data_IF_650106669936
#
_entry.id   IF_650106669936
#
_cell.length_a   1.000
_cell.length_b   1.000
_cell.length_c   1.000
_cell.angle_alpha   90.00
_cell.angle_beta   90.00
_cell.angle_gamma   90.00
#
_symmetry.space_group_name_H-M   'P 1'
#
loop_
_entity.id
_entity.type
_entity.pdbx_description
1 polymer ?
#
# COMPACT_ATOMS: atom_id res chain seq x y z
N UNK A 1 42.77 38.19 -43.17
CA UNK A 1 43.20 37.78 -41.60
C UNK A 1 42.68 37.96 -40.90
N UNK A 2 41.50 37.44 -40.33
CA UNK A 2 40.92 37.57 -39.53
C UNK A 2 41.41 38.08 -38.10
N UNK A 3 40.98 38.85 -37.37
CA UNK A 3 41.39 39.32 -35.68
C UNK A 3 40.47 38.43 -34.82
N UNK A 4 41.58 37.36 -33.97
CA UNK A 4 40.54 36.75 -33.57
C UNK A 4 40.05 37.52 -32.03
N UNK A 5 39.23 38.05 -31.59
CA UNK A 5 39.39 39.01 -30.05
C UNK A 5 38.87 37.88 -29.20
N UNK A 6 39.68 37.83 -28.48
CA UNK A 6 39.54 37.29 -26.73
C UNK A 6 38.40 38.02 -26.65
N UNK A 7 36.79 36.62 -25.80
CA UNK A 7 36.05 37.09 -25.61
C UNK A 7 36.13 35.45 -24.19
N UNK A 8 36.90 34.74 -24.61
CA UNK A 8 36.65 33.80 -24.11
C UNK A 8 36.62 33.30 -22.68
N UNK A 9 37.15 33.97 -21.27
CA UNK A 9 36.68 33.70 -19.99
C UNK A 9 35.20 34.36 -19.86
N UNK A 10 34.82 35.25 -20.56
CA UNK A 10 33.46 35.88 -19.89
C UNK A 10 32.75 34.69 -20.75
N UNK A 11 32.80 34.72 -21.81
CA UNK A 11 31.65 33.50 -21.98
C UNK A 11 31.91 32.16 -21.76
N UNK A 12 32.87 31.31 -21.23
CA UNK A 12 32.71 30.31 -20.32
C UNK A 12 32.44 30.77 -19.15
N UNK A 13 32.72 31.28 -18.87
CA UNK A 13 32.13 31.98 -17.20
C UNK A 13 30.09 31.74 -17.31
N UNK A 14 29.98 32.80 -18.48
CA UNK A 14 28.33 32.89 -18.44
C UNK A 14 27.89 31.77 -19.12
N UNK A 15 28.84 30.55 -19.76
CA UNK A 15 28.53 29.33 -19.89
C UNK A 15 28.44 28.43 -18.57
N UNK A 16 28.97 28.34 -18.01
CA UNK A 16 29.65 27.28 -16.02
C UNK A 16 27.90 28.17 -15.85
N UNK A 17 27.90 29.53 -15.73
CA UNK A 17 26.78 30.07 -14.96
C UNK A 17 25.03 29.46 -15.51
N UNK A 18 24.96 29.51 -16.67
CA UNK A 18 23.40 28.85 -17.32
C UNK A 18 23.36 27.38 -17.17
N UNK A 19 24.73 26.92 -17.00
CA UNK A 19 24.91 24.91 -17.01
C UNK A 19 24.39 24.86 -15.56
N UNK A 20 25.20 25.53 -15.00
CA UNK A 20 25.03 25.12 -13.31
C UNK A 20 23.40 25.56 -12.81
N UNK A 21 22.67 26.55 -13.31
CA UNK A 21 21.35 26.54 -13.31
C UNK A 21 20.25 25.45 -13.66
N UNK A 22 20.25 25.28 -14.90
CA UNK A 22 20.23 24.21 -15.69
C UNK A 22 20.16 22.60 -14.69
N UNK A 23 21.58 22.44 -14.04
CA UNK A 23 21.90 21.11 -13.30
C UNK A 23 20.60 21.61 -12.38
N UNK A 24 21.22 22.23 -11.21
CA UNK A 24 19.79 22.69 -10.50
C UNK A 24 18.18 22.29 -10.85
N UNK A 25 18.30 22.82 -11.70
CA UNK A 25 16.44 22.54 -12.95
C UNK A 25 16.16 21.27 -12.73
N UNK A 26 17.30 19.88 -13.00
CA UNK A 26 17.30 18.88 -13.47
C UNK A 26 17.30 18.09 -12.26
N UNK A 27 18.12 18.31 -10.90
CA UNK A 27 18.09 17.87 -9.88
C UNK A 27 16.61 17.98 -9.11
N UNK A 28 16.00 19.00 -9.30
CA UNK A 28 14.70 19.53 -8.72
C UNK A 28 14.12 18.41 -9.01
N UNK A 29 13.66 18.31 -10.39
CA UNK A 29 12.48 17.43 -11.16
C UNK A 29 12.98 15.61 -10.81
N UNK A 30 14.17 15.63 -10.71
CA UNK A 30 14.75 13.58 -10.50
C UNK A 30 14.25 14.04 -8.87
N UNK A 31 14.21 14.53 -7.98
CA UNK A 31 13.86 14.66 -6.72
C UNK A 31 12.32 14.24 -7.12
N UNK A 32 11.67 14.78 -7.42
CA UNK A 32 9.94 15.16 -7.72
C UNK A 32 9.76 13.73 -8.43
N UNK A 33 10.25 12.98 -9.13
CA UNK A 33 10.20 11.97 -9.36
C UNK A 33 10.22 10.58 -8.98
N UNK A 34 11.40 10.60 -7.70
CA UNK A 34 11.35 9.74 -6.86
C UNK A 34 10.30 9.94 -5.77
N UNK A 35 10.11 11.17 -5.83
CA UNK A 35 9.34 11.33 -4.40
C UNK A 35 7.41 10.52 -5.18
N UNK A 36 7.39 11.11 -6.71
CA UNK A 36 5.90 10.29 -6.93
C UNK A 36 6.16 9.31 -7.42
N UNK A 37 7.53 8.39 -7.56
CA UNK A 37 7.34 6.77 -7.84
C UNK A 37 7.51 6.01 -6.63
N UNK A 38 7.89 6.59 -5.15
CA UNK A 38 7.65 6.25 -4.06
C UNK A 38 6.50 6.58 -3.60
N UNK A 39 5.28 7.05 -3.76
CA UNK A 39 3.67 7.17 -3.42
C UNK A 39 3.36 6.45 -4.21
N UNK A 40 3.49 6.09 -5.54
CA UNK A 40 2.88 4.99 -6.24
C UNK A 40 3.24 3.74 -6.21
N UNK A 41 4.50 3.58 -5.73
CA UNK A 41 4.74 2.14 -5.10
C UNK A 41 4.01 1.73 -3.63
N UNK A 42 3.45 2.51 -2.56
CA UNK A 42 2.78 2.73 -1.34
C UNK A 42 1.44 2.24 -1.64
N UNK A 43 1.14 3.11 -2.94
CA UNK A 43 -0.26 2.68 -3.30
C UNK A 43 -0.23 1.40 -3.73
N UNK A 44 0.26 1.05 -4.70
CA UNK A 44 0.23 -0.41 -4.98
C UNK A 44 0.46 -1.59 -4.01
N UNK A 45 1.35 -1.31 -2.84
CA UNK A 45 1.26 -2.62 -1.94
C UNK A 45 0.37 -2.35 -1.44
N UNK A 46 -0.67 -0.58 -0.88
CA UNK A 46 -1.75 -1.03 -0.67
C UNK A 46 -3.19 -1.76 -1.01
N UNK A 47 -3.15 -1.54 -2.70
CA UNK A 47 -3.86 -2.72 -2.97
C UNK A 47 -3.87 -3.42 -3.45
N UNK A 48 -2.39 -4.01 -3.73
CA UNK A 48 -2.21 -5.53 -3.19
C UNK A 48 -2.57 -6.34 -2.14
N UNK A 49 -2.18 -5.61 -1.01
CA UNK A 49 -2.84 -6.06 0.58
C UNK A 49 -4.58 -6.40 0.72
N UNK A 50 -5.40 -4.95 0.14
CA UNK A 50 -6.95 -4.82 0.08
C UNK A 50 -7.45 -6.15 -1.22
N UNK A 51 -6.59 -6.69 -2.09
CA UNK A 51 -6.81 -7.38 -3.10
C UNK A 51 -6.74 -8.78 -2.45
N UNK A 52 -5.68 -8.85 -2.07
CA UNK A 52 -5.18 -10.54 -1.18
C UNK A 52 -6.60 -11.09 -0.15
N UNK A 53 -7.08 -9.68 0.30
CA UNK A 53 -8.63 -9.56 1.36
C UNK A 53 -9.41 -10.10 0.72
N UNK A 54 -9.26 -9.14 -0.68
CA UNK A 54 -10.66 -9.58 -1.41
C UNK A 54 -11.00 -11.07 -2.00
N UNK A 55 -9.79 -11.26 -2.25
CA UNK A 55 -9.79 -12.70 -2.84
C UNK A 55 -10.09 -14.21 -1.57
N UNK A 56 -9.18 -13.66 -0.40
CA UNK A 56 -10.10 -14.29 0.82
C UNK A 56 -11.51 -14.72 1.07
N UNK A 57 -11.82 -13.31 1.32
CA UNK A 57 -13.68 -13.41 1.62
C UNK A 57 -14.09 -13.57 -0.17
N UNK A 58 -13.70 -14.10 -1.51
CA UNK A 58 -14.45 -15.11 -1.96
C UNK A 58 -14.12 -16.43 -1.93
N UNK A 59 -12.84 -16.65 -1.16
CA UNK A 59 -12.61 -18.13 -1.04
C UNK A 59 -13.87 -18.58 0.26
N UNK A 60 -14.12 -17.34 0.96
CA UNK A 60 -15.04 -17.54 2.68
C UNK A 60 -16.43 -17.32 2.10
N UNK A 61 -17.08 -17.07 1.14
CA UNK A 61 -18.33 -16.45 0.48
C UNK A 61 -19.11 -16.64 1.93
N UNK A 62 -19.36 -17.73 2.55
CA UNK A 62 -19.85 -18.20 3.79
C UNK A 62 -19.93 -16.91 4.89
N UNK A 63 -18.59 -17.00 5.28
CA UNK A 63 -18.58 -16.12 6.38
C UNK A 63 -18.33 -14.45 6.09
N UNK A 64 -17.99 -13.94 4.61
CA UNK A 64 -18.20 -13.19 4.22
C UNK A 64 -19.74 -12.62 4.08
N UNK A 65 -20.54 -13.20 3.87
CA UNK A 65 -22.18 -12.93 4.07
C UNK A 65 -22.38 -12.99 5.38
N UNK A 66 -22.10 -13.75 6.19
CA UNK A 66 -22.21 -13.49 7.54
C UNK A 66 -22.31 -12.31 8.26
N UNK A 67 -21.03 -11.46 7.73
CA UNK A 67 -20.40 -10.35 7.89
C UNK A 67 -19.20 -10.21 9.09
N UNK A 68 -18.47 -11.68 9.33
CA UNK A 68 -17.78 -12.21 9.39
C UNK A 68 -16.08 -11.33 9.64
N UNK A 69 -16.19 -10.89 8.04
CA UNK A 69 -15.20 -10.04 7.85
C UNK A 69 -15.28 -8.64 8.00
N UNK A 70 -16.09 -7.73 8.57
CA UNK A 70 -16.37 -6.56 8.93
C UNK A 70 -15.36 -6.30 10.41
N UNK A 71 -14.39 -5.34 10.01
CA UNK A 71 -13.16 -5.15 11.20
C UNK A 71 -13.37 -3.68 10.42
N UNK A 72 -13.04 -3.41 12.25
CA UNK A 72 -12.50 -1.69 12.66
C UNK A 72 -10.87 -1.67 12.46
N UNK A 73 -10.33 -0.44 12.87
CA UNK A 73 -9.03 -0.29 12.84
C UNK A 73 -8.21 -1.07 14.07
N UNK A 74 -8.93 -0.74 15.24
CA UNK A 74 -8.65 -1.55 16.55
C UNK A 74 -8.59 -3.44 16.54
N UNK A 75 -9.23 -3.87 15.37
CA UNK A 75 -9.65 -5.25 15.27
C UNK A 75 -8.45 -5.96 14.52
N UNK A 76 -8.41 -6.95 15.22
CA UNK A 76 -6.98 -7.98 14.80
C UNK A 76 -7.27 -9.41 14.29
N UNK A 77 -8.35 -10.08 14.83
CA UNK A 77 -8.77 -11.21 14.26
C UNK A 77 -8.16 -12.19 15.38
N UNK A 78 -8.57 -13.10 14.93
CA UNK A 78 -7.74 -14.17 16.25
C UNK A 78 -6.79 -15.22 15.37
N UNK A 79 -5.78 -15.83 15.74
CA UNK A 79 -4.78 -16.59 14.64
C UNK A 79 -5.56 -17.79 15.74
N UNK A 80 -6.36 -18.53 14.54
CA UNK A 80 -6.90 -20.19 14.68
C UNK A 80 -6.30 -20.95 14.17
N UNK A 81 -4.74 -20.86 13.62
CA UNK A 81 -4.51 -22.05 12.90
C UNK A 81 -4.79 -22.64 11.98
N UNK A 82 -6.01 -21.87 11.16
CA UNK A 82 -6.70 -22.66 10.00
C UNK A 82 -5.63 -22.61 8.95
N UNK A 83 -5.63 -24.02 8.53
CA UNK A 83 -4.49 -24.76 7.44
C UNK A 83 -3.31 -24.22 7.73
N UNK A 84 -2.47 -24.31 9.07
CA UNK A 84 -1.24 -24.46 8.86
C UNK A 84 -0.69 -25.79 9.10
N UNK A 85 -0.45 -25.89 7.47
CA UNK A 85 0.78 -27.04 6.98
C UNK A 85 1.89 -26.82 7.19
N UNK A 86 2.49 -25.85 7.96
CA UNK A 86 3.81 -25.51 8.69
C UNK A 86 4.00 -26.35 10.03
N UNK A 87 4.89 -27.33 9.68
CA UNK A 87 5.88 -28.05 10.96
C UNK A 87 4.97 -29.44 11.58
N UNK A 88 3.70 -29.76 10.66
CA UNK A 88 3.23 -31.19 11.30
C UNK A 88 2.11 -31.40 12.01
N UNK A 89 1.47 -30.07 12.72
CA UNK A 89 0.15 -29.72 12.97
C UNK A 89 -0.97 -30.21 12.13
N UNK A 90 -2.02 -30.93 13.15
CA UNK A 90 -3.21 -31.77 12.51
C UNK A 90 -3.70 -30.42 11.56
N UNK A 91 -4.15 -30.36 10.14
CA UNK A 91 -5.34 -29.83 9.52
C UNK A 91 -6.34 -29.46 10.46
N UNK A 92 -6.13 -28.16 11.26
CA UNK A 92 -7.38 -27.86 11.73
C UNK A 92 -8.37 -27.51 10.91
N UNK A 93 -9.47 -27.85 11.10
CA UNK A 93 -11.22 -27.53 9.94
C UNK A 93 -11.36 -26.54 10.64
N UNK A 94 -11.13 -24.83 10.50
CA UNK A 94 -12.32 -23.81 10.80
C UNK A 94 -13.23 -24.03 10.37
N UNK A 95 -14.54 -23.55 11.22
CA UNK A 95 -16.01 -23.10 10.54
C UNK A 95 -15.40 -21.56 10.25
N UNK A 96 -16.35 -21.30 8.85
CA UNK A 96 -16.25 -20.03 8.24
C UNK A 96 -15.75 -18.77 9.02
N UNK A 97 -16.50 -18.31 10.08
CA UNK A 97 -16.14 -17.28 10.97
C UNK A 97 -14.50 -17.77 11.44
N UNK A 98 -14.45 -18.74 12.04
CA UNK A 98 -12.60 -18.36 12.66
C UNK A 98 -11.76 -18.55 11.36
N UNK A 99 -12.39 -19.01 10.38
CA UNK A 99 -11.22 -18.75 8.53
C UNK A 99 -11.07 -17.12 8.44
N UNK A 100 -12.51 -16.30 8.85
CA UNK A 100 -12.68 -14.98 8.95
C UNK A 100 -11.42 -14.45 10.15
N UNK A 101 -11.41 -14.57 10.95
CA UNK A 101 -10.96 -14.02 12.42
C UNK A 101 -9.68 -14.40 11.52
N UNK A 102 -9.11 -15.44 11.47
CA UNK A 102 -7.56 -15.84 10.89
C UNK A 102 -7.13 -15.03 9.90
N UNK A 103 -7.56 -14.91 8.57
CA UNK A 103 -7.41 -14.19 7.76
C UNK A 103 -7.24 -12.59 8.14
N UNK A 104 -8.55 -12.09 8.43
CA UNK A 104 -7.96 -10.87 9.22
C UNK A 104 -6.70 -10.54 10.08
N UNK A 105 -6.54 -11.51 10.73
CA UNK A 105 -5.24 -11.82 12.29
C UNK A 105 -4.04 -11.50 10.63
N UNK A 106 -4.05 -12.81 9.61
CA UNK A 106 -2.37 -12.77 9.45
C UNK A 106 -2.76 -10.94 8.09
N UNK A 107 -3.58 -10.58 7.94
CA UNK A 107 -3.81 -9.49 6.96
C UNK A 107 -3.40 -7.95 7.59
N UNK A 108 -3.70 -8.40 9.04
CA UNK A 108 -3.08 -7.09 10.24
C UNK A 108 -1.61 -7.52 10.46
N UNK A 109 -1.09 -8.30 10.46
CA UNK A 109 0.12 -8.65 10.97
C UNK A 109 1.24 -8.50 9.24
N UNK A 110 0.56 -8.49 8.24
CA UNK A 110 0.90 -8.34 6.63
C UNK A 110 1.24 -6.53 6.89
N UNK A 111 -0.26 -5.86 7.52
CA UNK A 111 -0.21 -4.73 7.17
C UNK A 111 1.13 -4.06 8.40
N UNK A 112 1.55 -4.39 9.20
CA UNK A 112 2.56 -4.06 10.31
C UNK A 112 4.45 -4.75 9.89
N UNK A 113 4.14 -5.58 8.79
CA UNK A 113 5.21 -6.04 8.30
C UNK A 113 6.19 -5.29 7.53
N UNK A 114 7.41 -4.93 8.09
CA UNK A 114 8.22 -4.40 7.34
C UNK A 114 8.35 -4.14 5.63
N UNK A 115 8.15 -5.64 5.70
CA UNK A 115 8.56 -6.35 4.14
C UNK A 115 7.32 -5.69 3.69
N UNK A 116 5.95 -5.45 4.20
CA UNK A 116 4.67 -5.04 2.81
C UNK A 116 5.76 -3.18 2.79
N UNK A 117 6.23 -3.07 3.52
CA UNK A 117 6.97 -1.18 3.19
C UNK A 117 5.78 -0.05 2.90
N UNK A 118 4.80 -0.67 3.57
CA UNK A 118 4.21 0.75 4.25
C UNK A 118 4.54 1.31 5.81
N UNK A 119 4.47 2.75 5.66
CA UNK A 119 5.00 3.31 6.83
C UNK A 119 3.96 2.69 7.85
N UNK A 120 4.84 2.95 9.35
CA UNK A 120 4.07 2.46 10.42
C UNK A 120 2.94 3.56 10.75
N UNK A 121 2.08 2.58 11.67
CA UNK A 121 0.41 3.52 11.50
C UNK A 121 -0.46 3.36 10.42
N UNK A 122 -0.06 2.81 9.48
CA UNK A 122 -0.89 2.25 8.26
C UNK A 122 -2.06 1.49 9.24
N UNK A 123 -3.30 1.72 8.92
CA UNK A 123 -4.62 1.10 8.98
C UNK A 123 -5.06 0.22 8.27
N UNK A 124 -5.71 -0.77 8.37
CA UNK A 124 -6.81 -1.04 7.35
C UNK A 124 -8.08 -1.72 8.06
N UNK A 125 -9.48 -1.18 7.12
CA UNK A 125 -10.41 -1.81 7.84
C UNK A 125 -12.00 -2.47 7.04
N UNK A 126 -12.66 -2.94 7.18
CA UNK A 126 -13.71 -3.47 6.24
C UNK A 126 -14.64 -3.11 6.54
N UNK A 127 -15.71 -2.57 5.91
CA UNK A 127 -16.84 -2.05 6.05
C UNK A 127 -18.08 -2.71 5.17
N UNK A 128 -18.90 -3.16 5.58
CA UNK A 128 -20.23 -3.44 4.98
C UNK A 128 -21.32 -2.54 4.85
N UNK A 129 -22.37 -2.24 3.72
CA UNK A 129 -23.54 -1.90 3.87
C UNK A 129 -24.81 -2.40 4.46
N UNK A 130 -24.60 -3.59 5.21
CA UNK A 130 -25.39 -4.16 5.83
C UNK A 130 -26.49 -4.61 5.43
N UNK A 131 -26.72 -5.05 4.09
CA UNK A 131 -27.31 -5.34 2.97
C UNK A 131 -27.44 -7.41 3.55
N UNK A 132 -28.27 -7.47 2.69
CA UNK A 132 -28.57 -9.39 2.65
C UNK A 132 -27.44 -9.72 1.78
N UNK A 133 -27.29 -8.97 0.54
CA UNK A 133 -25.91 -9.05 -0.37
C UNK A 133 -25.31 -7.71 0.16
N UNK A 134 -24.06 -8.42 1.43
CA UNK A 134 -23.29 -6.83 1.59
C UNK A 134 -21.99 -6.69 0.38
N UNK A 135 -22.15 -5.38 -0.36
CA UNK A 135 -20.59 -4.69 -0.74
C UNK A 135 -20.00 -4.33 0.48
N UNK A 136 -19.03 -4.51 0.36
CA UNK A 136 -17.28 -4.69 1.49
C UNK A 136 -16.45 -3.42 1.26
N UNK A 137 -16.43 -2.95 1.43
CA UNK A 137 -15.19 -1.60 1.56
C UNK A 137 -14.61 -1.86 2.26
N UNK A 138 -13.13 -2.49 1.39
CA UNK A 138 -11.74 -2.70 1.95
C UNK A 138 -10.91 -1.22 1.99
N UNK A 139 -10.46 -0.69 3.12
CA UNK A 139 -9.52 0.71 3.55
C UNK A 139 -8.57 0.31 3.47
N UNK A 140 -7.60 0.61 3.08
CA UNK A 140 -5.82 0.75 3.15
C UNK A 140 -5.57 2.16 3.44
N UNK A 141 -5.19 2.83 4.58
CA UNK A 141 -4.57 3.83 4.55
C UNK A 141 -3.32 4.44 5.06
N UNK A 142 -2.73 4.82 5.20
CA UNK A 142 -1.15 5.51 5.92
C UNK A 142 -0.96 6.52 5.43
N UNK A 143 -0.01 7.62 6.47
CA UNK A 143 0.28 8.86 6.27
C UNK A 143 2.09 8.95 5.80
N UNK A 144 1.72 9.34 4.28
CA UNK A 144 3.33 9.88 3.75
C UNK A 144 3.64 11.21 3.84
N UNK A 145 4.61 11.88 4.82
CA UNK A 145 5.38 13.10 5.02
C UNK A 145 4.63 13.98 5.61
N UNK A 146 3.42 13.94 6.18
CA UNK A 146 2.53 14.61 6.99
C UNK A 146 1.17 14.41 6.10
N UNK A 147 1.25 13.69 4.98
CA UNK A 147 -0.45 14.07 4.07
C UNK A 147 -0.70 12.19 4.11
N UNK A 148 -2.32 12.31 4.51
CA UNK A 148 -2.94 11.10 4.65
C UNK A 148 -3.65 10.59 3.33
N UNK A 149 -3.21 9.45 3.06
CA UNK A 149 -3.54 8.77 1.71
C UNK A 149 -4.07 7.64 2.12
N UNK A 150 -4.68 7.07 1.01
CA UNK A 150 -6.04 5.56 1.24
C UNK A 150 -6.35 5.13 0.19
N UNK A 151 -6.18 3.31 -0.29
CA UNK A 151 -6.86 2.81 -0.95
C UNK A 151 -8.10 1.94 -0.76
N UNK A 152 -9.32 2.49 -1.09
CA UNK A 152 -10.52 1.63 -1.06
C UNK A 152 -11.03 1.12 -2.37
N UNK A 153 -11.17 0.05 -2.33
CA UNK A 153 -11.71 -0.98 -2.88
C UNK A 153 -13.40 -1.86 -2.52
N UNK A 154 -14.15 -1.88 -3.83
CA UNK A 154 -15.41 -2.05 -3.02
C UNK A 154 -15.25 -4.01 -3.63
N UNK A 155 -16.00 -4.71 -3.24
CA UNK A 155 -15.80 -6.08 -3.13
C UNK A 155 -17.11 -6.48 -2.73
N UNK A 156 -18.01 -7.41 -3.80
CA UNK A 156 -18.82 -8.08 -3.40
C UNK A 156 -18.89 -9.84 -3.75
N UNK A 157 -19.37 -10.63 -2.98
CA UNK A 157 -18.66 -11.98 -2.56
C UNK A 157 -19.44 -12.67 -3.17
#
# INVERSE_FOLDING_TARGET
>A
MFKQQGFTLLETLIALVVLSVGMLGIASLHVEGLRNGRTASLRTKAMTLATDMTEKMRANRVGARAGDYVVGDAGNGSNNECADDLAGAATINCTPAQMAAHDIWLWKQALQSPQTGLPAGAIATITSDGAVRPTFTISVAWTENGVDDQVNLLVQP
#
